data_IF_967399434879
#
_entry.id   IF_967399434879
#
_cell.length_a   1.000
_cell.length_b   1.000
_cell.length_c   1.000
_cell.angle_alpha   90.00
_cell.angle_beta   90.00
_cell.angle_gamma   90.00
#
_symmetry.space_group_name_H-M   'P 1'
#
loop_
_entity.id
_entity.type
_entity.pdbx_description
1 polymer ?
#
# COMPACT_ATOMS: atom_id res chain seq x y z
N UNK A 1 59.22 21.26 53.59
CA UNK A 1 58.24 20.29 53.40
C UNK A 1 57.56 20.83 54.98
N UNK A 2 55.81 20.82 54.05
CA UNK A 2 55.33 20.23 53.99
C UNK A 2 54.30 20.67 52.07
N UNK A 3 53.77 19.69 51.74
CA UNK A 3 53.15 20.32 50.41
C UNK A 3 52.39 19.36 50.18
N UNK A 4 50.73 19.54 50.28
CA UNK A 4 49.27 19.01 50.15
C UNK A 4 48.61 19.72 50.50
N UNK A 5 47.59 20.10 49.56
CA UNK A 5 46.88 19.77 47.91
C UNK A 5 45.53 19.89 48.17
N UNK A 6 44.58 20.95 48.54
CA UNK A 6 43.27 20.98 48.32
C UNK A 6 42.90 20.68 46.62
N UNK A 7 42.83 19.69 46.91
CA UNK A 7 41.37 18.74 45.29
C UNK A 7 40.49 19.78 45.61
N UNK A 8 40.23 20.85 44.54
CA UNK A 8 38.67 21.28 44.09
C UNK A 8 38.18 20.13 43.04
N UNK A 9 36.78 19.31 43.38
CA UNK A 9 36.31 18.32 42.46
C UNK A 9 35.59 19.11 41.78
N UNK A 10 35.69 19.68 40.48
CA UNK A 10 34.86 20.60 39.93
C UNK A 10 34.07 18.97 39.41
N UNK A 11 32.84 19.58 39.98
CA UNK A 11 31.73 18.67 39.34
C UNK A 11 31.14 19.35 37.64
N UNK A 12 31.43 18.21 36.87
CA UNK A 12 31.07 18.50 35.19
C UNK A 12 29.49 18.44 35.53
N UNK A 13 28.69 19.23 35.17
CA UNK A 13 26.98 19.11 35.31
C UNK A 13 26.94 18.99 33.61
N UNK A 14 27.08 17.69 32.96
CA UNK A 14 26.63 17.54 31.51
C UNK A 14 25.19 17.43 31.74
N UNK A 15 24.69 18.29 30.80
CA UNK A 15 23.49 18.38 30.96
C UNK A 15 22.69 17.64 29.78
N UNK A 16 22.25 16.49 30.14
CA UNK A 16 21.89 16.02 28.93
C UNK A 16 20.70 16.83 28.29
N UNK A 17 21.01 17.12 27.11
CA UNK A 17 20.35 17.38 26.05
C UNK A 17 19.61 16.22 25.46
N UNK A 18 18.19 16.15 25.89
CA UNK A 18 17.26 15.06 25.07
C UNK A 18 16.95 16.08 23.88
N UNK A 19 17.82 15.80 22.72
CA UNK A 19 17.16 15.76 21.63
C UNK A 19 15.95 15.17 20.98
N UNK A 20 14.41 15.76 21.74
CA UNK A 20 13.49 15.55 21.07
C UNK A 20 13.56 15.30 19.36
N UNK A 21 13.69 14.63 18.82
CA UNK A 21 14.08 14.49 17.23
C UNK A 21 12.39 15.08 17.36
N UNK A 22 12.14 16.33 16.46
CA UNK A 22 10.67 16.74 15.70
C UNK A 22 10.55 15.97 15.04
N UNK A 23 9.93 14.85 14.77
CA UNK A 23 9.49 14.16 13.86
C UNK A 23 8.39 15.09 12.69
N UNK A 24 9.04 15.93 11.66
CA UNK A 24 8.19 16.40 10.64
C UNK A 24 7.69 15.60 9.92
N UNK A 25 6.30 14.95 9.99
CA UNK A 25 5.29 14.31 9.40
C UNK A 25 5.47 14.55 8.61
N UNK A 26 5.90 13.65 7.12
CA UNK A 26 6.47 14.12 6.05
C UNK A 26 5.03 14.23 5.14
N UNK A 27 5.08 15.95 4.68
CA UNK A 27 3.71 15.91 3.75
C UNK A 27 3.46 15.62 2.21
N UNK A 28 2.77 14.83 1.87
CA UNK A 28 2.46 14.30 0.84
C UNK A 28 2.42 14.97 -0.47
N UNK A 29 3.06 14.46 -1.55
CA UNK A 29 3.42 15.45 -2.94
C UNK A 29 1.97 15.27 -3.34
N UNK A 30 1.45 14.34 -3.32
CA UNK A 30 -0.03 13.82 -4.74
C UNK A 30 -0.93 13.44 -4.01
N UNK A 31 -1.12 13.02 -3.15
CA UNK A 31 -2.44 12.11 -2.19
C UNK A 31 -2.11 11.94 -1.00
N UNK A 32 -2.83 12.52 0.08
CA UNK A 32 -2.72 12.46 1.32
C UNK A 32 -2.77 11.10 1.76
N UNK A 33 -3.67 10.10 1.03
CA UNK A 33 -3.61 8.46 1.27
C UNK A 33 -3.97 7.61 -0.18
N UNK A 34 -2.88 6.53 0.23
CA UNK A 34 -3.23 5.81 -1.29
C UNK A 34 -3.30 4.17 -0.66
N UNK A 35 -4.21 3.81 -1.59
CA UNK A 35 -4.80 2.48 -1.53
C UNK A 35 -3.98 1.52 -2.64
N UNK A 36 -4.02 0.22 -2.53
CA UNK A 36 -3.06 -0.82 -3.15
C UNK A 36 -4.44 -1.86 -2.89
N UNK A 37 -5.43 -1.73 -3.62
CA UNK A 37 -6.35 -2.83 -3.89
C UNK A 37 -5.53 -4.25 -5.04
N UNK A 38 -5.04 -5.04 -4.10
CA UNK A 38 -4.15 -6.02 -4.96
C UNK A 38 -6.06 -7.52 -5.21
N UNK A 39 -5.28 -7.72 -6.24
CA UNK A 39 -6.56 -9.35 -6.82
C UNK A 39 -5.06 -10.34 -7.07
N UNK A 40 -5.69 -11.18 -7.13
CA UNK A 40 -4.94 -12.71 -7.92
C UNK A 40 -5.29 -12.81 -9.26
N UNK A 41 -4.57 -13.51 -9.76
CA UNK A 41 -3.86 -13.27 -10.92
C UNK A 41 -4.72 -13.23 -11.87
N UNK A 42 -4.93 -12.30 -13.01
CA UNK A 42 -5.67 -12.47 -14.57
C UNK A 42 -5.35 -11.76 -15.56
N UNK A 43 -4.78 -12.16 -16.56
CA UNK A 43 -4.54 -11.12 -17.85
C UNK A 43 -4.87 -9.87 -18.21
N UNK A 44 -4.25 -8.96 -18.30
CA UNK A 44 -4.84 -7.62 -18.39
C UNK A 44 -5.95 -7.53 -19.44
N UNK A 45 -6.28 -8.28 -20.80
CA UNK A 45 -7.26 -8.28 -21.14
C UNK A 45 -8.74 -8.31 -20.80
N UNK A 46 -8.34 -9.36 -19.96
CA UNK A 46 -9.93 -9.92 -19.19
C UNK A 46 -10.12 -9.07 -18.65
N UNK A 47 -9.11 -8.63 -17.51
CA UNK A 47 -9.81 -7.96 -16.51
C UNK A 47 -10.08 -6.03 -17.30
N UNK A 48 -9.26 -6.19 -18.05
CA UNK A 48 -9.78 -5.04 -19.13
C UNK A 48 -11.71 -4.99 -19.73
N UNK A 49 -11.54 -6.25 -20.19
CA UNK A 49 -13.10 -6.65 -20.82
C UNK A 49 -13.85 -6.68 -19.68
N UNK A 50 -14.14 -7.25 -18.49
CA UNK A 50 -14.97 -6.93 -17.34
C UNK A 50 -15.64 -5.52 -17.36
N UNK A 51 -17.10 -6.03 -17.19
CA UNK A 51 -17.78 -4.65 -17.08
C UNK A 51 -16.94 -3.41 -16.16
N UNK A 52 -16.81 -4.09 -14.58
CA UNK A 52 -16.67 -3.62 -13.37
C UNK A 52 -15.40 -3.14 -12.99
N UNK A 53 -14.19 -3.64 -13.89
CA UNK A 53 -13.05 -3.19 -14.21
C UNK A 53 -12.49 -2.14 -14.82
N UNK A 54 -13.43 -2.37 -16.27
CA UNK A 54 -13.92 -1.03 -17.12
C UNK A 54 -14.44 0.17 -16.32
N UNK A 55 -15.05 0.14 -15.60
CA UNK A 55 -16.24 0.88 -14.79
C UNK A 55 -15.39 2.05 -14.27
N UNK A 56 -14.40 1.46 -12.93
CA UNK A 56 -13.84 1.97 -12.57
C UNK A 56 -12.57 2.59 -12.86
N UNK A 57 -11.69 1.64 -14.22
CA UNK A 57 -11.05 2.72 -14.72
C UNK A 57 -11.52 3.92 -15.59
N UNK A 58 -12.55 3.56 -16.06
CA UNK A 58 -13.26 4.91 -16.38
C UNK A 58 -13.47 6.22 -15.63
N UNK A 59 -13.41 5.87 -14.69
CA UNK A 59 -13.20 7.26 -13.46
C UNK A 59 -12.02 7.69 -12.55
N UNK A 60 -11.13 7.34 -13.59
CA UNK A 60 -9.59 8.02 -13.04
C UNK A 60 -8.57 7.50 -14.32
N UNK A 61 -7.72 6.33 -14.27
CA UNK A 61 -6.87 6.66 -15.41
C UNK A 61 -6.25 5.09 -15.45
N UNK A 62 -6.08 4.35 -16.40
CA UNK A 62 -6.22 3.02 -16.68
C UNK A 62 -4.04 3.34 -17.60
N UNK A 63 -3.29 2.09 -16.73
CA UNK A 63 -2.18 2.35 -16.84
C UNK A 63 -2.35 0.71 -18.41
N UNK A 64 -1.91 1.23 -19.46
CA UNK A 64 -1.59 0.46 -20.23
C UNK A 64 -0.62 -1.07 -20.78
N UNK A 65 0.34 -0.44 -19.99
CA UNK A 65 1.67 -1.06 -20.09
C UNK A 65 1.83 -1.42 -18.79
N UNK A 66 1.55 -1.53 -17.48
CA UNK A 66 1.72 -2.14 -16.69
C UNK A 66 2.19 -3.73 -16.38
N UNK A 67 3.20 -4.29 -15.51
CA UNK A 67 3.36 -5.85 -15.49
C UNK A 67 3.84 -6.16 -14.25
N UNK A 68 3.74 -7.28 -14.18
CA UNK A 68 4.10 -7.98 -12.89
C UNK A 68 5.73 -8.36 -13.15
N UNK A 69 6.21 -8.30 -11.89
CA UNK A 69 7.50 -8.35 -11.97
C UNK A 69 7.89 -9.97 -12.33
N UNK A 70 7.81 -10.74 -11.52
CA UNK A 70 7.51 -12.53 -11.93
C UNK A 70 6.25 -13.17 -12.01
N UNK A 71 6.96 -14.64 -11.96
CA UNK A 71 5.99 -15.38 -11.83
C UNK A 71 6.63 -16.86 -10.76
N UNK A 72 5.51 -17.15 -9.80
CA UNK A 72 4.45 -17.02 -9.32
C UNK A 72 3.97 -15.70 -8.37
N UNK A 73 2.96 -15.88 -8.39
CA UNK A 73 2.14 -14.63 -7.52
C UNK A 73 3.36 -14.17 -5.95
N UNK A 74 3.58 -14.39 -5.31
CA UNK A 74 4.27 -14.04 -3.92
C UNK A 74 5.62 -13.44 -4.24
N UNK A 75 6.22 -13.71 -5.26
CA UNK A 75 7.62 -12.95 -5.52
C UNK A 75 7.02 -11.14 -5.87
N UNK A 76 6.14 -11.23 -6.35
CA UNK A 76 5.51 -9.74 -7.46
C UNK A 76 4.88 -9.00 -5.29
N UNK A 77 4.76 -9.70 -4.60
CA UNK A 77 3.89 -9.23 -3.18
C UNK A 77 5.62 -8.80 -2.39
N UNK A 78 6.30 -9.12 -2.57
CA UNK A 78 7.39 -9.29 -2.10
C UNK A 78 7.87 -7.51 -2.62
N UNK A 79 8.02 -8.21 -4.21
CA UNK A 79 8.92 -6.82 -4.96
C UNK A 79 7.92 -5.50 -4.72
N UNK A 80 6.87 -5.71 -4.46
CA UNK A 80 5.59 -4.27 -4.23
C UNK A 80 6.43 -3.18 -3.01
N UNK A 81 6.73 -4.06 -2.12
CA UNK A 81 7.18 -3.55 -0.68
C UNK A 81 8.61 -3.36 -0.46
N UNK A 82 9.30 -4.45 -0.93
CA UNK A 82 11.01 -4.10 -0.75
C UNK A 82 11.84 -3.94 -1.87
N UNK A 83 11.05 -3.51 -3.28
CA UNK A 83 12.30 -3.17 -4.08
C UNK A 83 13.24 -4.53 -5.28
N UNK A 84 12.23 -5.29 -5.01
CA UNK A 84 13.27 -6.68 -5.50
C UNK A 84 12.39 -8.40 -4.58
N UNK A 85 12.45 -9.29 -5.59
CA UNK A 85 11.90 -10.24 -5.46
C UNK A 85 13.17 -11.06 -3.88
N UNK A 86 13.90 -10.27 -3.68
CA UNK A 86 14.73 -10.97 -2.64
C UNK A 86 14.87 -12.43 -2.80
N UNK A 87 15.44 -12.75 -4.34
CA UNK A 87 15.31 -14.63 -4.64
C UNK A 87 14.38 -15.38 -4.63
N UNK A 88 13.29 -14.84 -3.82
CA UNK A 88 11.71 -15.88 -3.96
C UNK A 88 11.11 -16.29 -5.78
N UNK A 89 10.96 -16.90 -5.89
CA UNK A 89 10.64 -17.67 -7.33
C UNK A 89 9.73 -18.66 -7.19
N UNK A 90 9.02 -18.64 -6.15
CA UNK A 90 8.39 -19.73 -5.75
C UNK A 90 6.80 -19.52 -4.96
N UNK A 91 5.92 -19.97 -4.91
CA UNK A 91 5.02 -19.87 -3.91
C UNK A 91 5.13 -20.68 -2.76
N UNK A 92 5.37 -20.01 -1.24
CA UNK A 92 5.40 -20.62 -0.12
C UNK A 92 5.60 -19.62 1.18
N UNK A 93 5.58 -20.44 2.17
CA UNK A 93 5.93 -19.54 3.28
C UNK A 93 7.41 -18.92 3.58
N UNK A 94 7.77 -17.93 3.17
CA UNK A 94 9.10 -17.39 3.05
C UNK A 94 9.11 -16.15 4.58
N UNK A 95 10.32 -16.07 4.78
CA UNK A 95 10.89 -15.43 5.77
C UNK A 95 11.96 -14.78 5.24
N UNK A 96 11.87 -12.99 5.25
CA UNK A 96 12.94 -12.23 4.95
C UNK A 96 13.32 -11.34 6.48
N UNK A 97 14.63 -11.25 6.20
CA UNK A 97 15.15 -9.80 7.03
C UNK A 97 15.73 -8.68 6.36
N UNK A 98 15.25 -8.86 5.23
CA UNK A 98 15.56 -7.21 4.57
C UNK A 98 14.87 -6.26 5.06
N UNK A 99 15.32 -5.71 4.69
CA UNK A 99 14.94 -3.79 4.65
C UNK A 99 13.85 -4.13 3.67
N UNK A 100 12.16 -3.22 4.30
CA UNK A 100 11.59 -3.43 3.52
C UNK A 100 10.22 -1.72 3.54
N UNK A 101 9.53 -1.32 2.94
CA UNK A 101 8.85 -0.41 2.87
C UNK A 101 8.56 0.34 4.09
N UNK A 102 8.38 -0.70 5.22
CA UNK A 102 7.72 -0.36 6.49
C UNK A 102 8.60 0.28 7.48
N UNK A 103 10.20 0.31 7.05
CA UNK A 103 11.18 0.87 7.32
C UNK A 103 11.13 2.29 6.94
N UNK A 104 10.93 2.36 5.77
CA UNK A 104 11.13 3.86 4.71
C UNK A 104 9.70 4.74 5.89
N UNK A 105 8.40 3.94 5.76
CA UNK A 105 7.25 4.64 6.13
C UNK A 105 6.93 5.47 7.61
N UNK A 106 7.65 4.27 8.52
CA UNK A 106 7.79 4.34 10.12
C UNK A 106 9.18 5.51 10.67
N UNK A 107 10.00 5.53 9.82
CA UNK A 107 11.44 7.07 9.56
C UNK A 107 10.75 8.06 9.50
N UNK A 108 9.48 8.03 8.25
CA UNK A 108 8.98 9.11 8.06
C UNK A 108 7.87 9.71 8.70
N UNK A 109 7.23 9.03 9.92
CA UNK A 109 5.89 9.23 10.10
C UNK A 109 4.76 8.75 9.68
N UNK A 110 5.28 7.76 8.91
CA UNK A 110 3.61 7.61 7.44
C UNK A 110 2.83 6.16 8.20
N UNK A 111 1.92 6.52 8.29
CA UNK A 111 1.07 5.41 9.23
C UNK A 111 0.46 4.14 7.85
N UNK A 112 0.91 3.54 8.59
CA UNK A 112 0.41 1.60 7.18
C UNK A 112 -0.47 1.38 8.06
N UNK A 113 -1.15 0.14 7.30
CA UNK A 113 -1.57 -0.76 7.41
C UNK A 113 -1.84 -2.02 6.20
N UNK A 114 -1.84 -3.28 6.30
CA UNK A 114 -2.40 -4.57 5.61
C UNK A 114 -3.74 -5.21 6.03
N UNK A 115 -4.63 -4.92 5.32
CA UNK A 115 -6.18 -5.77 5.49
C UNK A 115 -5.68 -6.68 4.54
N UNK A 116 -5.85 -8.19 4.92
CA UNK A 116 -6.28 -8.97 4.24
C UNK A 116 -7.48 -10.13 4.43
N UNK A 117 -8.82 -10.23 3.67
CA UNK A 117 -9.96 -10.88 4.07
C UNK A 117 -9.55 -12.29 4.69
N UNK A 118 -10.10 -13.06 5.75
CA UNK A 118 -10.26 -14.04 6.42
C UNK A 118 -9.25 -14.13 6.87
N UNK A 119 -7.85 -12.90 7.50
CA UNK A 119 -6.70 -13.13 8.06
C UNK A 119 -7.92 -12.54 9.56
N UNK A 120 -6.96 -14.04 10.63
CA UNK A 120 -7.30 -14.04 12.13
C UNK A 120 -5.99 -13.55 12.44
N UNK A 121 -5.80 -12.66 13.41
CA UNK A 121 -4.95 -12.08 14.16
C UNK A 121 -4.73 -13.21 15.20
N UNK A 122 -3.93 -13.33 16.70
CA UNK A 122 -3.75 -13.90 17.11
C UNK A 122 -3.80 -13.59 18.54
N UNK A 123 -5.17 -13.27 19.41
CA UNK A 123 -5.52 -12.65 20.25
C UNK A 123 -4.67 -12.44 21.62
N UNK A 124 -3.64 -13.59 21.71
CA UNK A 124 -2.59 -13.94 22.39
C UNK A 124 -1.35 -13.85 22.59
N UNK A 125 -0.95 -13.52 21.39
CA UNK A 125 0.05 -13.32 20.70
C UNK A 125 0.97 -12.06 20.36
N UNK A 126 2.05 -11.87 20.99
CA UNK A 126 2.38 -9.98 20.33
C UNK A 126 3.31 -10.72 18.63
N UNK A 127 3.42 -11.98 17.99
CA UNK A 127 3.22 -11.99 16.79
C UNK A 127 2.51 -12.70 16.17
N UNK A 128 2.66 -12.08 15.00
CA UNK A 128 1.38 -12.41 14.11
C UNK A 128 0.66 -13.82 13.96
N UNK A 129 0.01 -14.11 12.93
CA UNK A 129 -0.63 -15.73 12.63
C UNK A 129 0.13 -15.53 11.71
N UNK A 130 1.17 -16.39 11.35
CA UNK A 130 1.96 -17.55 10.01
C UNK A 130 1.66 -18.31 9.26
N UNK A 131 -0.34 -18.96 9.63
CA UNK A 131 -0.89 -19.92 9.16
C UNK A 131 -0.61 -19.64 7.55
N UNK A 132 -0.09 -20.91 6.82
CA UNK A 132 -0.28 -20.54 5.43
C UNK A 132 -1.46 -20.38 4.52
N UNK A 133 -2.75 -20.80 5.05
CA UNK A 133 -4.11 -20.74 4.95
C UNK A 133 -5.02 -20.20 6.18
N UNK A 134 -5.93 -19.35 6.01
CA UNK A 134 -6.62 -20.02 7.00
C UNK A 134 -8.54 -19.68 6.53
N UNK A 135 -9.03 -20.41 7.23
CA UNK A 135 -10.68 -20.72 6.26
C UNK A 135 -10.97 -21.05 4.99
N UNK A 136 -11.41 -21.91 5.66
CA UNK A 136 -12.20 -22.62 3.99
C UNK A 136 -13.70 -22.34 3.64
N UNK A 137 -14.10 -22.44 2.89
CA UNK A 137 -15.29 -22.28 2.16
C UNK A 137 -15.68 -22.02 0.46
N UNK A 138 -17.05 -22.63 0.25
CA UNK A 138 -17.33 -22.89 -1.29
C UNK A 138 -17.72 -21.16 -1.72
N UNK A 139 -16.76 -20.67 -2.82
CA UNK A 139 -16.83 -19.06 -2.76
C UNK A 139 -18.87 -19.12 -3.33
N UNK A 140 -19.30 -18.46 -3.04
CA UNK A 140 -20.87 -18.22 -2.90
C UNK A 140 -21.26 -18.01 -4.70
N UNK A 141 -21.99 -18.37 -5.38
CA UNK A 141 -21.90 -17.62 -6.39
C UNK A 141 -21.22 -18.33 -7.49
N UNK A 142 -20.43 -18.73 -6.91
CA UNK A 142 -19.12 -19.25 -8.45
C UNK A 142 -19.51 -20.28 -9.14
N UNK A 143 -20.14 -21.11 -8.93
CA UNK A 143 -20.78 -22.50 -9.50
C UNK A 143 -19.26 -23.47 -9.08
N UNK A 144 -18.64 -23.03 -8.02
CA UNK A 144 -17.92 -24.13 -7.52
C UNK A 144 -18.63 -25.20 -6.98
N UNK A 145 -18.29 -26.62 -6.59
CA UNK A 145 -18.50 -27.77 -5.65
C UNK A 145 -17.14 -27.62 -4.64
N UNK A 146 -16.09 -27.55 -4.87
CA UNK A 146 -15.31 -27.51 -4.00
C UNK A 146 -14.50 -26.47 -3.25
N UNK A 147 -14.09 -26.30 -1.89
CA UNK A 147 -14.34 -25.13 -1.00
C UNK A 147 -12.67 -25.00 -1.37
N UNK A 148 -12.14 -23.65 -1.39
CA UNK A 148 -11.24 -23.05 -1.56
C UNK A 148 -10.52 -22.79 -0.03
N UNK A 149 -9.53 -22.17 0.08
CA UNK A 149 -9.10 -21.38 1.22
C UNK A 149 -8.67 -20.14 1.12
N UNK A 150 -9.36 -19.08 1.97
CA UNK A 150 -10.25 -18.03 1.68
C UNK A 150 -8.76 -17.11 1.50
N UNK A 151 -7.83 -17.34 2.94
CA UNK A 151 -6.89 -16.25 3.29
C UNK A 151 -5.37 -17.17 2.94
N UNK A 152 -4.32 -16.91 2.09
CA UNK A 152 -3.50 -17.28 1.95
C UNK A 152 -2.23 -16.27 1.82
N UNK A 153 -0.94 -16.81 2.81
CA UNK A 153 -0.42 -15.83 3.55
C UNK A 153 0.65 -15.51 2.13
N UNK A 154 0.94 -15.87 0.79
CA UNK A 154 1.23 -15.83 -0.11
C UNK A 154 1.12 -14.29 -0.53
N UNK A 155 -0.43 -13.85 -0.45
CA UNK A 155 -0.69 -12.57 -0.67
C UNK A 155 -0.89 -11.68 0.43
N UNK A 156 -0.19 -11.69 1.82
CA UNK A 156 0.07 -10.64 2.23
C UNK A 156 1.42 -10.04 1.82
N UNK A 157 1.79 -8.77 1.56
CA UNK A 157 2.88 -7.97 0.94
C UNK A 157 4.05 -8.48 2.34
N UNK A 158 3.61 -7.78 3.53
CA UNK A 158 4.54 -7.85 4.31
C UNK A 158 4.81 -8.97 5.55
N UNK A 159 3.76 -9.93 5.48
CA UNK A 159 3.69 -11.30 6.51
C UNK A 159 5.24 -11.66 6.26
N UNK A 160 5.54 -11.62 4.87
CA UNK A 160 6.95 -12.45 4.73
C UNK A 160 8.30 -11.72 5.19
N UNK A 161 7.92 -10.52 6.12
CA UNK A 161 9.02 -9.77 6.70
C UNK A 161 9.52 -10.10 8.13
N UNK A 162 10.51 -10.66 8.98
CA UNK A 162 10.28 -10.99 10.10
C UNK A 162 10.37 -10.21 11.19
N UNK A 163 10.66 -8.84 10.35
CA UNK A 163 10.40 -7.77 11.55
C UNK A 163 9.12 -7.32 11.78
N UNK A 164 8.66 -7.38 10.55
CA UNK A 164 6.96 -7.47 11.01
C UNK A 164 6.41 -8.47 11.85
N UNK A 165 6.64 -9.77 11.15
CA UNK A 165 5.91 -11.20 11.97
C UNK A 165 6.43 -11.07 13.35
N UNK A 166 7.17 -10.19 14.18
CA UNK A 166 7.49 -10.52 15.32
C UNK A 166 8.04 -9.11 15.88
N UNK A 167 7.59 -7.97 15.42
CA UNK A 167 7.43 -6.56 15.96
C UNK A 167 5.66 -6.74 16.21
N UNK A 168 5.21 -6.45 17.94
CA UNK A 168 4.22 -6.54 18.27
C UNK A 168 3.38 -5.12 17.90
N UNK A 169 4.12 -4.20 17.61
CA UNK A 169 3.54 -2.94 17.05
C UNK A 169 3.33 -2.81 14.96
N UNK A 170 4.91 -3.65 14.59
CA UNK A 170 3.99 -3.53 12.80
C UNK A 170 3.43 -4.90 12.69
N UNK A 171 2.91 -5.74 13.68
CA UNK A 171 2.12 -6.35 13.49
C UNK A 171 0.71 -6.55 14.20
N UNK A 172 0.58 -5.41 14.99
CA UNK A 172 -0.68 -5.15 15.02
C UNK A 172 -1.20 -4.56 13.44
N UNK A 173 -0.35 -4.26 12.61
CA UNK A 173 -0.97 -3.63 11.04
C UNK A 173 -0.93 -4.49 10.63
N UNK A 174 -0.73 -5.91 10.43
CA UNK A 174 -1.60 -7.16 10.07
C UNK A 174 -2.74 -7.00 10.43
N UNK A 175 -4.00 -6.92 9.99
CA UNK A 175 -5.31 -6.98 10.50
C UNK A 175 -6.36 -8.09 9.52
N UNK A 176 -7.49 -8.62 10.01
CA UNK A 176 -8.60 -9.06 8.94
C UNK A 176 -8.94 -7.70 8.35
N UNK A 177 -9.56 -8.38 7.07
CA UNK A 177 -9.99 -7.29 6.17
C UNK A 177 -11.69 -6.55 6.71
N UNK A 178 -12.67 -7.47 7.84
CA UNK A 178 -13.60 -6.87 8.69
C UNK A 178 -13.12 -4.95 9.18
N UNK A 179 -11.88 -5.37 9.46
CA UNK A 179 -11.22 -4.13 10.23
C UNK A 179 -11.38 -2.74 9.82
N UNK A 180 -11.10 -2.67 8.29
CA UNK A 180 -11.55 -1.24 7.25
C UNK A 180 -12.66 -1.03 7.62
N UNK A 181 -13.84 -1.50 8.00
CA UNK A 181 -15.03 -0.23 8.53
C UNK A 181 -14.98 -0.38 9.70
N UNK A 182 -14.53 -0.54 10.30
CA UNK A 182 -14.37 -0.05 12.07
C UNK A 182 -12.80 1.02 11.90
N UNK A 183 -11.97 0.55 11.41
CA UNK A 183 -11.11 2.61 10.75
C UNK A 183 -11.70 3.04 10.52
N UNK A 184 -12.18 3.02 9.61
CA UNK A 184 -13.20 3.83 8.91
C UNK A 184 -14.25 4.88 9.93
N UNK A 185 -14.92 4.15 10.39
CA UNK A 185 -15.95 4.83 11.93
C UNK A 185 -15.07 5.78 12.41
N UNK A 186 -13.69 5.04 13.01
CA UNK A 186 -13.21 5.93 13.95
C UNK A 186 -12.34 6.54 13.58
N UNK A 187 -12.20 7.07 11.92
CA UNK A 187 -11.19 8.16 11.14
C UNK A 187 -10.34 7.73 11.74
N UNK A 188 -9.66 5.95 11.33
CA UNK A 188 -8.04 5.48 11.74
C UNK A 188 -7.72 5.03 10.76
N UNK A 189 -8.17 5.28 9.46
CA UNK A 189 -7.68 4.89 8.13
C UNK A 189 -6.08 5.44 8.13
N UNK A 190 -5.02 4.76 7.79
CA UNK A 190 -3.83 4.71 7.98
C UNK A 190 -3.49 6.00 6.18
N UNK A 191 -2.24 6.07 6.26
CA UNK A 191 -1.68 6.58 4.56
C UNK A 191 -1.52 5.70 3.87
N UNK A 192 -1.28 4.62 4.11
CA UNK A 192 -0.12 3.21 3.20
C UNK A 192 -1.59 2.61 3.78
N UNK A 193 -2.65 2.19 2.87
CA UNK A 193 -3.43 0.80 2.87
C UNK A 193 -2.96 -0.33 1.69
N UNK A 194 -2.69 -1.51 2.43
CA UNK A 194 -2.64 -2.36 1.26
C UNK A 194 -4.06 -3.06 1.90
N UNK A 195 -4.92 -3.92 0.64
CA UNK A 195 -6.15 -4.32 0.93
C UNK A 195 -6.02 -5.75 -0.27
N UNK A 196 -6.21 -6.97 0.62
CA UNK A 196 -6.15 -8.12 -0.19
C UNK A 196 -7.27 -9.08 -0.14
N UNK A 197 -8.02 -9.38 -1.13
CA UNK A 197 -9.34 -9.77 -0.91
C UNK A 197 -9.27 -11.07 -0.95
N UNK A 198 -10.01 -12.03 -0.19
CA UNK A 198 -9.75 -13.44 -0.11
C UNK A 198 -9.44 -14.01 -1.68
N UNK A 199 -9.24 -15.27 -1.43
CA UNK A 199 -9.06 -16.81 -2.89
C UNK A 199 -10.80 -16.51 -3.97
N UNK A 200 -11.93 -16.31 -3.21
CA UNK A 200 -13.03 -15.66 -3.77
C UNK A 200 -13.14 -14.36 -4.17
N UNK A 201 -12.89 -13.45 -3.81
CA UNK A 201 -12.47 -12.16 -4.29
C UNK A 201 -11.43 -11.59 -5.18
N UNK A 202 -10.09 -12.04 -5.33
CA UNK A 202 -9.18 -11.96 -5.91
C UNK A 202 -9.02 -12.17 -7.55
N UNK A 203 -10.26 -12.70 -7.86
CA UNK A 203 -9.77 -13.18 -9.00
C UNK A 203 -8.99 -14.54 -9.66
N UNK A 204 -8.58 -15.49 -9.17
CA UNK A 204 -8.07 -16.57 -9.34
C UNK A 204 -9.33 -17.87 -9.21
N UNK A 205 -10.03 -17.80 -8.20
CA UNK A 205 -11.01 -18.20 -7.93
C UNK A 205 -12.51 -17.41 -7.40
N UNK A 206 -13.49 -17.72 -7.89
CA UNK A 206 -13.89 -18.52 -9.64
C UNK A 206 -13.56 -17.79 -10.87
N UNK A 207 -12.92 -16.25 -10.55
CA UNK A 207 -12.35 -15.85 -11.56
C UNK A 207 -13.31 -14.44 -12.06
N UNK A 208 -11.84 -13.35 -13.25
CA UNK A 208 -12.38 -11.88 -12.97
C UNK A 208 -13.85 -11.18 -13.12
N UNK A 209 -14.94 -12.21 -13.45
CA UNK A 209 -16.38 -11.15 -13.57
C UNK A 209 -16.32 -11.52 -11.77
N UNK A 210 -16.12 -12.14 -10.98
CA UNK A 210 -16.55 -12.22 -9.82
C UNK A 210 -16.16 -11.84 -8.90
N UNK A 211 -14.33 -11.54 -9.14
CA UNK A 211 -13.55 -10.28 -8.81
C UNK A 211 -13.89 -8.66 -8.70
N UNK A 212 -15.15 -8.89 -9.86
CA UNK A 212 -15.49 -7.33 -10.86
C UNK A 212 -16.49 -7.13 -9.71
N UNK A 213 -17.53 -7.95 -9.37
CA UNK A 213 -18.42 -7.71 -8.36
C UNK A 213 -17.94 -7.31 -7.49
N UNK A 214 -17.07 -8.22 -6.44
CA UNK A 214 -16.64 -7.72 -5.31
C UNK A 214 -16.01 -5.94 -5.54
N UNK A 215 -15.23 -6.29 -6.57
CA UNK A 215 -14.51 -4.64 -7.14
C UNK A 215 -15.46 -3.10 -6.59
N UNK A 216 -16.81 -3.65 -7.56
CA UNK A 216 -17.74 -2.68 -7.35
C UNK A 216 -18.33 -2.79 -6.26
N UNK A 217 -18.80 -3.27 -5.15
CA UNK A 217 -19.19 -3.56 -3.81
C UNK A 217 -18.74 -2.72 -2.76
N UNK A 218 -16.84 -3.70 -2.95
CA UNK A 218 -16.24 -2.74 -2.25
C UNK A 218 -15.77 -1.43 -2.24
N UNK A 219 -15.99 -0.57 -3.71
CA UNK A 219 -15.26 0.56 -3.97
C UNK A 219 -16.51 1.34 -3.64
N UNK A 220 -17.88 0.73 -3.56
CA UNK A 220 -19.12 1.77 -3.94
C UNK A 220 -19.10 1.90 -2.35
N UNK A 221 -19.25 0.98 -1.31
CA UNK A 221 -19.21 1.12 -0.01
C UNK A 221 -17.79 1.67 0.79
N UNK A 222 -16.87 1.55 0.23
CA UNK A 222 -15.60 1.83 0.40
C UNK A 222 -15.43 3.27 0.41
N UNK A 223 -15.84 3.90 -0.82
CA UNK A 223 -15.14 5.08 -1.34
C UNK A 223 -16.66 6.27 -1.79
N UNK A 224 -18.19 5.34 -1.56
CA UNK A 224 -18.59 6.55 -1.77
C UNK A 224 -19.54 6.99 -1.28
N UNK A 225 -20.05 8.16 -0.74
CA UNK A 225 -20.75 9.23 -0.12
C UNK A 225 -19.56 10.69 0.81
N UNK A 226 -19.98 10.91 1.92
CA UNK A 226 -19.19 12.19 2.56
C UNK A 226 -17.71 11.88 3.31
N UNK A 227 -17.90 10.22 2.82
CA UNK A 227 -16.90 9.72 4.33
C UNK A 227 -15.23 9.90 3.71
N UNK A 228 -14.71 10.42 2.35
CA UNK A 228 -13.78 10.34 2.08
C UNK A 228 -13.04 11.94 1.84
N UNK A 229 -12.08 12.07 3.06
CA UNK A 229 -11.69 13.53 3.44
C UNK A 229 -10.12 13.62 2.69
N UNK A 230 -9.57 14.62 2.00
CA UNK A 230 -8.23 14.91 1.66
C UNK A 230 -8.11 14.32 0.52
N UNK A 231 -6.86 13.97 -0.22
CA UNK A 231 -7.12 13.71 -1.34
C UNK A 231 -6.63 12.29 -1.32
N UNK A 232 -7.60 11.37 -1.99
CA UNK A 232 -7.11 9.69 -1.49
C UNK A 232 -6.88 9.15 -3.11
N UNK A 233 -6.04 8.12 -3.66
CA UNK A 233 -5.51 7.53 -4.39
C UNK A 233 -6.41 5.99 -3.83
N UNK A 234 -6.77 5.51 -5.03
CA UNK A 234 -7.00 3.44 -5.40
C UNK A 234 -6.29 3.65 -6.61
N UNK A 235 -5.35 2.44 -6.12
CA UNK A 235 -4.32 1.73 -6.91
C UNK A 235 -5.48 0.34 -7.00
N UNK A 236 -6.00 0.01 -8.14
CA UNK A 236 -6.28 -1.32 -8.67
C UNK A 236 -5.69 -2.02 -9.20
N UNK A 237 -4.90 -3.39 -8.69
CA UNK A 237 -3.97 -3.76 -9.27
C UNK A 237 -4.24 -5.13 -9.64
N UNK A 238 -3.53 -5.87 -10.11
CA UNK A 238 -3.05 -7.45 -9.76
C UNK A 238 -1.66 -7.50 -9.68
N UNK A 239 -0.84 -8.82 -9.17
CA UNK A 239 -0.09 -9.27 -8.66
C UNK A 239 0.50 -10.00 -10.04
N UNK A 240 0.25 -10.90 -10.72
CA UNK A 240 0.51 -11.02 -12.04
C UNK A 240 -0.57 -11.58 -12.72
N UNK A 241 -0.38 -11.78 -14.27
CA UNK A 241 -1.09 -12.78 -15.11
C UNK A 241 -0.95 -13.82 -14.98
N UNK A 242 -1.91 -14.29 -15.92
CA UNK A 242 -2.30 -16.04 -15.92
C UNK A 242 -0.66 -17.17 -16.45
N UNK A 243 0.44 -16.82 -16.72
CA UNK A 243 1.58 -17.00 -16.77
C UNK A 243 1.47 -16.81 -18.46
N UNK A 244 1.27 -15.26 -19.43
CA UNK A 244 0.99 -15.17 -20.65
C UNK A 244 2.27 -14.19 -20.81
N UNK A 245 2.95 -14.23 -21.95
CA UNK A 245 4.30 -13.85 -21.85
C UNK A 245 4.46 -11.90 -21.94
N UNK A 246 5.18 -11.80 -21.12
CA UNK A 246 5.67 -10.32 -20.71
C UNK A 246 4.92 -9.91 -19.40
N UNK A 247 3.98 -10.51 -18.50
CA UNK A 247 3.34 -10.67 -17.25
C UNK A 247 2.32 -9.47 -17.35
N UNK A 248 1.96 -8.72 -18.20
CA UNK A 248 0.63 -7.53 -18.45
C UNK A 248 -0.77 -7.97 -17.55
N UNK A 249 -1.12 -6.85 -17.03
CA UNK A 249 -1.56 -6.98 -16.10
C UNK A 249 -2.83 -6.07 -15.73
N UNK A 250 -3.94 -6.04 -15.44
CA UNK A 250 -4.80 -4.54 -15.47
C UNK A 250 -4.11 -3.60 -14.32
N UNK A 251 -4.12 -2.47 -14.33
CA UNK A 251 -3.86 -1.34 -12.91
C UNK A 251 -4.26 -0.27 -13.40
N UNK A 252 -5.05 0.37 -12.68
CA UNK A 252 -5.90 1.72 -12.52
C UNK A 252 -6.34 2.51 -11.65
N UNK A 253 -5.88 3.86 -11.58
CA UNK A 253 -5.81 4.47 -10.47
C UNK A 253 -7.15 5.48 -10.65
N UNK A 254 -7.51 5.53 -9.55
CA UNK A 254 -9.19 6.00 -9.42
C UNK A 254 -8.73 7.05 -7.66
N UNK A 255 -9.18 8.11 -8.32
CA UNK A 255 -9.09 9.44 -7.16
C UNK A 255 -10.40 9.66 -6.34
N UNK A 256 -10.15 9.73 -5.44
CA UNK A 256 -11.51 10.05 -4.33
C UNK A 256 -10.96 11.38 -3.60
N UNK A 257 -12.01 12.32 -3.04
CA UNK A 257 -11.70 13.21 -1.66
C UNK A 257 -11.58 14.63 -2.91
N UNK A 258 -10.52 15.01 -2.54
CA UNK A 258 -10.20 16.45 -3.16
C UNK A 258 -8.91 15.99 -4.88
N UNK A 259 -9.01 14.58 -4.61
CA UNK A 259 -7.59 14.40 -5.73
C UNK A 259 -8.43 14.03 -6.67
N UNK A 260 -7.72 15.10 -7.75
CA UNK A 260 -7.94 14.70 -9.35
C UNK A 260 -7.40 13.90 -10.25
N UNK A 261 -8.01 13.17 -11.71
CA UNK A 261 -7.27 12.46 -12.05
C UNK A 261 -8.11 12.51 -13.08
N UNK A 262 -7.48 12.92 -14.47
CA UNK A 262 -8.40 13.08 -15.70
C UNK A 262 -8.64 11.56 -16.35
N UNK A 263 -10.35 11.47 -16.18
CA UNK A 263 -11.33 10.53 -16.28
C UNK A 263 -11.43 10.14 -17.50
N UNK A 264 -11.32 8.36 -17.70
CA UNK A 264 -11.01 7.95 -19.06
C UNK A 264 -9.93 7.82 -19.08
N UNK A 265 -8.71 8.78 -18.83
CA UNK A 265 -7.43 8.61 -19.24
C UNK A 265 -6.65 6.94 -19.51
N UNK A 266 -5.43 7.27 -20.35
CA UNK A 266 -4.65 6.01 -20.22
C UNK A 266 -3.32 6.67 -20.52
N UNK A 267 -2.11 5.53 -19.81
CA UNK A 267 -0.81 6.28 -20.14
C UNK A 267 -0.23 4.29 -20.07
N UNK A 268 0.86 4.66 -20.92
CA UNK A 268 1.56 3.53 -21.98
C UNK A 268 2.71 3.35 -21.33
N UNK A 269 3.25 4.12 -20.53
CA UNK A 269 4.81 4.17 -19.97
C UNK A 269 4.83 2.65 -18.94
N UNK A 270 5.88 1.94 -19.70
CA UNK A 270 6.39 0.66 -18.39
C UNK A 270 6.53 0.88 -17.57
N UNK A 271 5.59 0.26 -16.50
CA UNK A 271 5.48 0.52 -15.76
C UNK A 271 5.13 -1.28 -14.66
N UNK A 272 6.21 -1.27 -13.51
CA UNK A 272 5.61 -2.75 -12.80
C UNK A 272 5.39 -2.34 -11.57
N UNK A 273 5.66 -3.03 -10.63
CA UNK A 273 5.72 -3.25 -9.12
C UNK A 273 6.33 -2.24 -8.54
N UNK A 274 7.66 -2.31 -9.07
CA UNK A 274 9.00 -1.48 -8.42
C UNK A 274 8.31 0.22 -8.74
N UNK A 275 7.56 0.35 -9.97
CA UNK A 275 7.28 1.91 -10.26
C UNK A 275 6.17 1.75 -9.15
N UNK A 276 5.34 1.03 -8.67
CA UNK A 276 4.17 1.28 -7.88
C UNK A 276 4.93 1.44 -6.37
N UNK A 277 6.19 0.93 -5.66
CA UNK A 277 6.51 1.12 -4.62
C UNK A 277 7.45 2.46 -4.60
N UNK A 278 8.03 2.86 -5.68
CA UNK A 278 8.57 4.21 -5.96
C UNK A 278 7.21 5.46 -5.65
N UNK A 279 6.47 5.25 -6.52
CA UNK A 279 5.28 6.07 -6.16
C UNK A 279 4.62 6.68 -4.53
N UNK A 280 5.02 5.69 -4.22
CA UNK A 280 4.31 5.13 -2.44
C UNK A 280 5.85 6.05 -2.04
N UNK A 281 7.07 6.05 -2.21
CA UNK A 281 8.39 6.63 -1.62
C UNK A 281 8.58 7.91 -1.91
N UNK A 282 8.18 8.19 -2.92
CA UNK A 282 8.46 9.79 -3.35
C UNK A 282 6.77 10.46 -3.30
N UNK A 283 5.84 10.21 -3.24
CA UNK A 283 4.80 11.09 -2.29
C UNK A 283 5.47 11.12 -1.08
N UNK A 284 5.35 10.26 -0.09
CA UNK A 284 5.72 10.76 1.34
C UNK A 284 6.77 11.19 1.78
N UNK A 285 8.36 11.45 0.87
CA UNK A 285 9.39 11.41 0.89
C UNK A 285 10.40 10.61 1.73
N UNK A 286 9.85 9.53 1.67
CA UNK A 286 10.58 8.43 2.61
C UNK A 286 12.07 8.22 1.88
N UNK A 287 12.61 8.38 0.83
CA UNK A 287 13.81 8.45 0.54
C UNK A 287 13.65 6.77 -0.46
N UNK A 288 14.56 5.65 -0.67
CA UNK A 288 14.17 4.55 -1.76
C UNK A 288 15.19 3.51 -0.50
N UNK A 289 14.83 1.95 -0.68
CA UNK A 289 15.29 0.57 -0.60
C UNK A 289 16.62 0.85 -1.75
N UNK A 290 16.86 1.40 -2.48
CA UNK A 290 18.22 1.34 -3.41
C UNK A 290 18.49 0.11 -3.95
N UNK A 291 17.17 -0.66 -4.42
CA UNK A 291 17.11 -1.93 -5.40
C UNK A 291 16.44 -1.09 -7.02
N UNK A 292 15.12 -2.11 -6.98
CA UNK A 292 14.70 -1.46 -8.36
C UNK A 292 13.90 -0.29 -8.28
N UNK A 293 12.75 -0.33 -7.37
CA UNK A 293 12.65 1.20 -6.49
C UNK A 293 13.38 2.40 -7.26
N UNK A 294 14.35 1.99 -7.11
CA UNK A 294 15.06 3.69 -7.18
C UNK A 294 14.89 3.61 -8.97
N UNK A 295 15.66 3.29 -9.73
CA UNK A 295 15.17 3.11 -11.02
C UNK A 295 13.98 3.33 -12.04
N UNK A 296 12.89 2.45 -11.58
CA UNK A 296 11.72 2.54 -11.93
C UNK A 296 10.94 3.90 -12.18
N UNK A 297 10.16 3.94 -13.29
CA UNK A 297 9.28 4.91 -13.76
C UNK A 297 8.74 5.20 -12.00
N UNK A 298 8.37 6.46 -11.71
CA UNK A 298 6.85 6.56 -11.11
C UNK A 298 6.09 6.77 -11.27
N UNK A 299 4.46 6.47 -11.28
CA UNK A 299 3.63 6.93 -11.70
C UNK A 299 3.17 8.33 -11.30
N UNK A 300 3.89 9.54 -10.76
CA UNK A 300 3.92 10.54 -10.36
C UNK A 300 3.69 11.55 -11.25
N UNK A 301 4.04 11.35 -12.59
CA UNK A 301 3.24 12.27 -13.91
C UNK A 301 1.87 11.98 -13.89
N UNK A 302 0.66 11.20 -13.54
CA UNK A 302 -0.19 10.79 -13.39
C UNK A 302 -1.08 11.44 -12.38
N UNK A 303 -0.67 11.92 -11.96
CA UNK A 303 -1.45 13.04 -10.46
C UNK A 303 -1.45 13.94 -11.15
N UNK A 304 -2.42 15.34 -11.57
CA UNK A 304 -2.06 16.17 -11.57
C UNK A 304 -1.80 16.98 -10.31
N UNK A 305 -0.92 17.49 -10.21
CA UNK A 305 -0.46 18.17 -8.86
C UNK A 305 -1.45 19.34 -9.29
N UNK A 306 -2.56 19.26 -8.14
CA UNK A 306 -3.36 21.11 -8.52
C UNK A 306 -2.74 22.26 -8.64
N UNK A 307 -1.86 22.58 -9.74
CA UNK A 307 -1.56 24.32 -9.99
C UNK A 307 -1.99 25.19 -9.55
N UNK A 308 -3.37 25.35 -9.24
CA UNK A 308 -4.52 26.27 -9.27
C UNK A 308 -4.99 26.04 -7.74
N UNK A 309 -4.50 26.88 -6.53
CA UNK A 309 -5.11 27.79 -5.91
C UNK A 309 -4.15 28.40 -4.68
N UNK A 310 -3.20 28.34 -4.68
CA UNK A 310 -1.98 29.01 -3.73
C UNK A 310 -1.64 30.44 -4.06
N UNK A 311 -1.96 30.75 -5.61
CA UNK A 311 -1.61 32.28 -5.92
C UNK A 311 -2.79 33.19 -5.38
N UNK A 312 -4.29 32.70 -5.23
CA UNK A 312 -5.37 33.48 -5.34
C UNK A 312 -5.28 34.04 -3.48
N UNK A 313 -4.63 32.92 -2.47
CA UNK A 313 -4.71 33.62 -1.61
C UNK A 313 -3.31 34.33 -1.11
N UNK A 314 -2.11 34.28 -1.77
CA UNK A 314 -1.13 34.94 -1.73
C UNK A 314 -1.25 36.25 -2.00
N UNK A 315 -2.23 36.64 -3.03
CA UNK A 315 -2.70 38.31 -3.64
C UNK A 315 -3.16 38.56 -2.62
N UNK A 316 -4.54 38.10 -1.90
CA UNK A 316 -5.44 38.77 -0.96
C UNK A 316 -5.05 38.85 0.16
N UNK A 317 -3.73 38.29 0.50
CA UNK A 317 -2.81 38.30 2.22
C UNK A 317 -1.72 39.84 1.95
N UNK A 318 -1.46 39.40 0.39
CA UNK A 318 -0.56 41.44 0.31
C UNK A 318 -1.31 42.32 0.15
N UNK A 319 -2.65 41.95 -0.53
CA UNK A 319 -3.58 43.48 -0.68
C UNK A 319 -4.19 43.34 1.06
N UNK A 320 -4.39 42.92 2.37
CA UNK A 320 -4.61 43.31 3.58
C UNK A 320 -3.00 43.37 3.97
N UNK A 321 -2.40 43.90 3.88
CA UNK A 321 -0.99 44.35 4.68
C UNK A 321 -0.80 45.88 4.12
N UNK A 322 -1.34 45.80 2.93
CA UNK A 322 -1.00 47.66 2.25
C UNK A 322 -2.06 48.34 2.48
N UNK A 323 -2.97 48.10 3.08
CA UNK A 323 -4.25 49.32 3.26
C UNK A 323 -4.01 49.37 5.35
#
# INVERSE_FOLDING_TARGET
MVVSGRSIAATLLVAAISLLAITVDATPLWFDRVYVLIFENTDYLAAKADPNFSKWAAKGKLLTNYHGVAHPSQPNYIAMVAGSTLGVTTDGNVNKSNRNLVDLLEAAGVTWRSYSENYTPLSSSPNCNLATTIGSAICPNSGRTTATNLYARKHNPLISFTDVQTSSSRCNNIVAGTRLSVDKTNNAIPQVVFYIPNQCNDGHDPGVTYAGKFLDSFMTSTFTGNAITGRTLVVITFDENSGTSGNQIYTALVPFGSLSITAGSTDNTNFNHYSLLKTIEQNFGTGNLGLNDKWSPGLSKLVEAMTFLILHDLELAEAMIVS
#
